data_IF_137620258229
#
_entry.id   IF_137620258229
#
_cell.length_a   1.000
_cell.length_b   1.000
_cell.length_c   1.000
_cell.angle_alpha   90.00
_cell.angle_beta   90.00
_cell.angle_gamma   90.00
#
_symmetry.space_group_name_H-M   'P 1'
#
loop_
_entity.id
_entity.type
_entity.pdbx_description
1 polymer ?
#
# COMPACT_ATOMS: atom_id res chain seq x y z
N UNK A 1 -14.83 -0.95 12.71
CA UNK A 1 -14.17 -0.34 11.93
C UNK A 1 -13.90 0.60 10.95
N UNK A 2 -12.93 1.43 10.56
CA UNK A 2 -13.00 2.38 9.94
C UNK A 2 -14.11 3.10 8.62
N UNK A 3 -14.63 3.61 8.78
CA UNK A 3 -15.94 3.95 7.66
C UNK A 3 -15.15 5.15 7.27
N UNK A 4 -13.86 6.02 8.00
CA UNK A 4 -13.38 7.43 6.77
C UNK A 4 -11.76 7.63 7.69
N UNK A 5 -11.22 8.30 6.81
CA UNK A 5 -9.63 8.15 7.43
C UNK A 5 -9.45 10.09 7.45
N UNK A 6 -9.67 10.42 8.57
CA UNK A 6 -9.19 11.73 9.16
C UNK A 6 -7.95 12.23 9.44
N UNK A 7 -7.15 13.45 9.45
CA UNK A 7 -6.08 13.98 9.84
C UNK A 7 -5.57 12.93 11.36
N UNK A 8 -6.66 12.64 12.13
CA UNK A 8 -6.52 12.14 13.51
C UNK A 8 -6.23 10.94 13.42
N UNK A 9 -6.45 9.89 11.96
CA UNK A 9 -6.52 8.62 12.04
C UNK A 9 -4.71 7.97 11.43
N UNK A 10 -4.22 9.66 10.60
CA UNK A 10 -2.96 9.19 9.93
C UNK A 10 -2.15 8.99 10.76
N UNK A 11 -1.81 9.29 11.86
CA UNK A 11 -0.53 9.23 12.85
C UNK A 11 -0.85 7.72 13.26
N UNK A 12 -1.96 7.23 14.23
CA UNK A 12 -2.23 6.02 14.53
C UNK A 12 -1.91 4.93 12.93
N UNK A 13 -2.16 5.27 12.03
CA UNK A 13 -2.01 4.47 10.84
C UNK A 13 -0.70 3.82 10.27
N UNK A 14 -0.02 5.33 10.35
CA UNK A 14 1.41 4.92 9.90
C UNK A 14 2.49 4.66 10.88
N UNK A 15 1.59 4.89 12.03
CA UNK A 15 2.74 3.86 13.33
C UNK A 15 1.83 1.86 12.99
N UNK A 16 1.04 1.97 13.07
CA UNK A 16 0.50 0.26 12.31
C UNK A 16 1.04 -0.70 11.45
N UNK A 17 1.05 0.52 10.25
CA UNK A 17 1.57 0.04 9.25
C UNK A 17 3.32 -0.11 9.24
N UNK A 18 3.68 0.63 10.05
CA UNK A 18 5.37 0.80 9.96
C UNK A 18 5.42 -0.93 11.02
N UNK A 19 4.75 -1.23 11.58
CA UNK A 19 4.57 -2.58 12.61
C UNK A 19 4.60 -3.71 11.70
N UNK A 20 3.49 -3.62 10.89
CA UNK A 20 2.58 -4.56 9.95
C UNK A 20 3.91 -4.77 8.60
N UNK A 21 4.63 -3.73 8.72
CA UNK A 21 5.42 -3.51 7.41
C UNK A 21 6.63 -4.47 7.42
N UNK A 22 6.79 -5.23 8.54
CA UNK A 22 7.77 -6.24 8.74
C UNK A 22 9.11 -5.51 8.41
N UNK A 23 9.32 -4.26 8.12
CA UNK A 23 10.88 -3.93 7.65
C UNK A 23 10.96 -3.21 6.25
N UNK A 24 9.86 -3.56 5.36
CA UNK A 24 9.44 -2.91 4.21
C UNK A 24 8.16 -2.16 4.15
N UNK A 25 7.66 -2.30 2.87
CA UNK A 25 6.38 -0.90 2.82
C UNK A 25 6.44 0.31 2.42
N UNK A 26 8.07 0.70 2.49
CA UNK A 26 8.31 2.25 2.35
C UNK A 26 8.58 2.80 3.77
N UNK A 27 9.05 4.32 3.95
CA UNK A 27 9.08 5.03 4.87
C UNK A 27 7.55 5.52 5.16
N UNK A 28 6.46 4.87 6.55
CA UNK A 28 5.23 5.65 6.60
C UNK A 28 5.29 7.22 7.37
N UNK A 29 6.16 7.48 7.68
CA UNK A 29 6.31 9.03 7.90
C UNK A 29 6.15 9.92 6.64
N UNK A 30 6.83 9.22 5.63
CA UNK A 30 6.88 10.22 4.20
C UNK A 30 5.21 10.42 3.89
N UNK A 31 5.03 8.95 3.98
CA UNK A 31 3.96 8.68 3.26
C UNK A 31 2.73 9.47 3.95
N UNK A 32 2.32 9.54 5.35
CA UNK A 32 1.59 10.37 6.82
C UNK A 32 1.99 11.76 6.06
N UNK A 33 2.89 12.70 6.11
CA UNK A 33 2.49 13.73 6.02
C UNK A 33 2.05 14.28 3.95
N UNK A 34 2.85 12.84 3.38
CA UNK A 34 1.85 13.42 2.02
C UNK A 34 0.12 13.30 2.10
N UNK A 35 -0.34 11.90 2.48
CA UNK A 35 -1.80 12.03 3.30
C UNK A 35 -2.18 12.77 3.28
N UNK A 36 -1.74 13.66 4.41
CA UNK A 36 -2.36 14.72 5.57
C UNK A 36 -2.50 15.87 4.58
N UNK A 37 -1.31 16.24 3.86
CA UNK A 37 -1.81 17.48 3.26
C UNK A 37 -2.27 17.27 2.02
N UNK A 38 -3.04 15.90 1.55
CA UNK A 38 -4.27 15.59 0.58
C UNK A 38 -5.66 15.30 1.21
N UNK A 39 -5.59 15.28 2.50
CA UNK A 39 -6.93 15.31 3.64
C UNK A 39 -7.19 16.56 3.89
N UNK A 40 -6.06 17.80 3.40
CA UNK A 40 -6.64 19.01 3.63
C UNK A 40 -7.12 19.78 3.01
N UNK A 41 -6.48 19.34 1.89
CA UNK A 41 -6.94 19.85 0.85
C UNK A 41 -8.59 19.03 -0.10
N UNK A 42 -8.50 17.49 0.24
CA UNK A 42 -10.15 17.19 -0.08
C UNK A 42 -10.81 16.67 0.87
N UNK A 43 -10.75 16.97 2.16
CA UNK A 43 -11.28 16.56 3.05
C UNK A 43 -10.89 14.90 3.44
N UNK A 44 -11.73 13.57 4.39
CA UNK A 44 -11.20 12.59 4.96
C UNK A 44 -11.48 11.59 3.49
N UNK A 45 -10.44 10.72 3.68
CA UNK A 45 -10.61 9.27 2.65
C UNK A 45 -11.75 8.87 2.91
N UNK A 46 -13.18 8.49 1.97
CA UNK A 46 -14.01 7.49 2.42
C UNK A 46 -13.40 5.55 2.86
N UNK A 47 -14.02 4.68 3.52
CA UNK A 47 -13.27 3.63 3.39
C UNK A 47 -14.63 2.60 3.47
N UNK A 48 -14.32 1.72 2.45
CA UNK A 48 -15.31 0.77 2.20
C UNK A 48 -15.17 -0.39 3.24
N UNK A 49 -16.32 -1.10 3.25
CA UNK A 49 -16.52 -2.52 4.21
C UNK A 49 -15.84 -3.69 2.88
N UNK A 50 -14.89 -4.28 2.91
CA UNK A 50 -14.98 -5.26 1.60
C UNK A 50 -16.14 -6.35 1.80
N UNK A 51 -16.59 -6.41 2.61
CA UNK A 51 -17.92 -7.47 2.49
C UNK A 51 -19.07 -6.80 2.10
N UNK A 52 -19.16 -5.39 2.04
CA UNK A 52 -20.30 -4.89 1.11
C UNK A 52 -20.35 -3.69 -0.28
N UNK A 53 -18.82 -4.59 -1.07
CA UNK A 53 -18.58 -4.20 -1.71
C UNK A 53 -19.58 -5.08 -3.05
N UNK A 54 -20.31 -4.26 -3.87
CA UNK A 54 -20.96 -5.10 -4.60
C UNK A 54 -20.35 -6.05 -5.52
N UNK A 55 -20.69 -7.11 -6.05
CA UNK A 55 -20.06 -7.84 -6.78
C UNK A 55 -19.66 -7.62 -8.03
N UNK A 56 -20.11 -6.68 -8.87
CA UNK A 56 -19.70 -5.95 -10.26
C UNK A 56 -18.89 -4.90 -10.07
N UNK A 57 -18.87 -4.16 -8.83
CA UNK A 57 -17.84 -3.21 -8.76
C UNK A 57 -16.17 -3.63 -9.26
N UNK A 58 -15.82 -2.46 -9.90
CA UNK A 58 -14.32 -2.70 -10.57
C UNK A 58 -13.51 -1.97 -9.68
N UNK A 59 -12.68 -2.47 -9.39
CA UNK A 59 -11.55 -2.75 -8.39
C UNK A 59 -10.32 -2.36 -9.11
N UNK A 60 -9.12 -1.73 -8.26
CA UNK A 60 -7.58 -1.53 -8.67
C UNK A 60 -7.07 -1.84 -7.54
N UNK A 61 -5.65 -2.39 -7.54
CA UNK A 61 -4.64 -2.59 -6.51
C UNK A 61 -3.72 -1.55 -6.65
N UNK A 62 -3.78 -0.65 -5.96
CA UNK A 62 -2.52 0.65 -6.50
C UNK A 62 -1.37 0.71 -5.42
N UNK A 63 -0.51 0.89 -5.51
CA UNK A 63 1.29 0.84 -4.19
C UNK A 63 2.13 1.52 -5.69
N UNK A 64 2.90 2.06 -4.54
CA UNK A 64 4.60 2.08 -5.20
C UNK A 64 5.54 1.28 -5.52
N UNK A 65 6.26 0.86 -6.30
CA UNK A 65 7.23 -0.22 -6.93
C UNK A 65 8.67 1.04 -6.93
N UNK A 66 9.63 0.37 -6.39
CA UNK A 66 10.75 0.78 -6.88
C UNK A 66 11.80 0.62 -5.19
N UNK A 67 12.76 1.24 -5.37
CA UNK A 67 13.63 0.85 -3.87
C UNK A 67 13.12 1.84 -3.01
N UNK A 68 12.67 1.44 -1.48
CA UNK A 68 12.61 2.21 -0.80
C UNK A 68 13.90 3.52 -0.01
N UNK A 69 14.67 3.15 -0.12
CA UNK A 69 16.10 4.06 0.09
C UNK A 69 15.65 5.34 -0.92
N UNK A 70 15.92 4.97 -2.55
CA UNK A 70 15.82 6.23 -3.10
C UNK A 70 14.34 7.07 -2.72
N UNK A 71 13.02 6.33 -2.44
CA UNK A 71 12.57 7.18 -1.99
C UNK A 71 12.37 8.02 -0.75
N UNK A 72 13.51 7.94 -0.17
CA UNK A 72 13.21 9.02 0.70
C UNK A 72 14.37 9.96 0.11
N UNK A 73 14.91 10.16 -0.70
CA UNK A 73 15.72 11.24 -1.05
C UNK A 73 15.57 12.03 -2.13
N UNK A 74 14.20 10.91 -3.11
CA UNK A 74 13.87 11.33 -4.27
C UNK A 74 12.26 11.83 -3.99
N UNK A 75 11.96 12.92 -3.23
CA UNK A 75 10.53 13.14 -3.03
C UNK A 75 9.77 12.95 -4.36
N UNK A 76 8.51 12.40 -4.27
CA UNK A 76 7.53 12.59 -5.53
C UNK A 76 7.03 13.69 -5.55
N UNK A 77 6.58 13.69 -7.16
CA UNK A 77 5.51 15.12 -6.88
C UNK A 77 4.19 15.24 -6.76
N UNK A 78 3.80 13.65 -6.64
CA UNK A 78 2.60 13.72 -5.38
C UNK A 78 1.06 13.00 -6.34
N UNK A 79 0.94 13.29 -7.52
CA UNK A 79 0.29 12.62 -8.46
C UNK A 79 0.37 11.11 -9.30
N UNK A 80 1.88 10.73 -8.78
CA UNK A 80 1.80 9.73 -10.01
C UNK A 80 1.15 8.39 -9.71
N UNK A 81 0.38 7.97 -8.60
CA UNK A 81 -0.55 6.95 -8.60
C UNK A 81 -1.79 7.32 -9.21
N UNK A 82 -2.24 8.86 -9.00
CA UNK A 82 -3.53 9.09 -9.81
C UNK A 82 -3.36 9.02 -11.69
N UNK A 83 -2.41 9.50 -12.13
CA UNK A 83 -2.05 9.28 -13.09
C UNK A 83 -1.80 7.84 -13.81
N UNK A 84 -1.36 7.40 -12.76
CA UNK A 84 -1.21 5.61 -13.38
C UNK A 84 -2.49 4.89 -13.58
N UNK A 85 -3.42 5.40 -12.44
CA UNK A 85 -4.88 4.82 -11.90
C UNK A 85 -5.56 5.29 -13.42
N UNK A 86 -5.58 6.39 -13.92
CA UNK A 86 -6.31 7.44 -15.13
C UNK A 86 -5.90 6.29 -16.04
N UNK A 87 -4.43 6.24 -16.34
CA UNK A 87 -3.78 5.48 -17.73
C UNK A 87 -4.17 4.32 -17.61
N UNK A 88 -4.43 3.50 -16.43
CA UNK A 88 -5.31 2.15 -17.01
C UNK A 88 -6.63 2.34 -16.87
N UNK A 89 -7.15 3.43 -16.52
CA UNK A 89 -8.61 3.34 -16.65
C UNK A 89 -8.72 3.59 -18.61
N UNK A 90 -8.07 4.59 -19.27
CA UNK A 90 -8.31 5.06 -20.28
C UNK A 90 -7.28 3.43 -21.55
N UNK A 91 -6.76 2.88 -20.42
CA UNK A 91 -6.51 1.64 -21.46
C UNK A 91 -7.51 0.55 -21.04
N UNK A 92 -8.42 0.40 -20.48
CA UNK A 92 -9.25 -0.62 -19.98
C UNK A 92 -10.71 -0.02 -20.48
N UNK A 93 -10.96 1.12 -21.29
CA UNK A 93 -11.73 2.07 -21.62
C UNK A 93 -13.28 2.07 -19.89
N UNK A 94 -13.00 1.99 -18.94
CA UNK A 94 -13.64 1.89 -17.96
C UNK A 94 -13.38 2.62 -16.84
N UNK A 95 -13.49 3.86 -15.99
CA UNK A 95 -13.00 3.84 -14.28
C UNK A 95 -13.05 3.20 -13.83
N UNK A 96 -12.44 3.30 -12.55
CA UNK A 96 -12.38 2.16 -11.12
C UNK A 96 -13.46 2.97 -10.21
N UNK A 97 -14.30 1.85 -9.58
CA UNK A 97 -14.97 2.08 -8.21
C UNK A 97 -14.42 2.07 -6.77
N UNK A 98 -13.68 1.62 -7.03
CA UNK A 98 -13.03 1.91 -5.72
C UNK A 98 -11.23 1.38 -5.71
N UNK A 99 -10.48 1.82 -5.03
CA UNK A 99 -8.96 1.45 -4.72
C UNK A 99 -8.20 0.10 -3.61
N UNK A 100 -8.17 -0.67 -3.96
CA UNK A 100 -7.57 -1.89 -2.75
C UNK A 100 -6.08 -0.98 -2.67
N UNK A 101 -5.60 -1.34 -0.98
CA UNK A 101 -4.63 -1.34 -0.81
C UNK A 101 -3.51 -2.74 -1.51
N UNK A 102 -2.42 -2.17 -2.13
CA UNK A 102 -1.49 -3.27 -2.39
C UNK A 102 -0.47 -3.87 -1.16
N UNK A 103 -0.30 -3.27 -0.19
CA UNK A 103 0.35 -4.01 0.99
C UNK A 103 -0.12 -2.81 2.24
N UNK A 104 -0.49 -3.39 3.47
CA UNK A 104 -0.96 -2.46 4.64
C UNK A 104 0.70 -2.06 5.35
N UNK A 105 1.60 -2.66 4.98
CA UNK A 105 3.14 -2.45 5.50
C UNK A 105 3.75 -0.83 4.91
N UNK A 106 4.10 0.11 5.64
CA UNK A 106 5.00 1.22 5.50
C UNK A 106 4.15 2.13 4.95
N UNK A 107 4.88 3.01 4.00
CA UNK A 107 4.16 3.88 3.72
C UNK A 107 3.17 3.42 2.33
N UNK A 108 3.08 2.53 1.73
CA UNK A 108 2.45 1.85 1.06
C UNK A 108 1.22 1.49 1.42
N UNK A 109 0.58 1.60 2.79
CA UNK A 109 -0.49 1.50 3.69
C UNK A 109 -1.54 2.76 2.86
N UNK A 110 -0.52 4.17 2.64
CA UNK A 110 -1.34 5.36 2.68
C UNK A 110 -1.60 5.49 1.23
N UNK A 111 -0.42 5.30 0.08
CA UNK A 111 -0.78 5.72 -0.85
C UNK A 111 -1.97 5.68 -2.00
N UNK A 112 -2.89 4.50 -1.38
CA UNK A 112 -4.16 4.55 -2.38
C UNK A 112 -5.08 4.63 -1.72
N UNK A 113 -5.28 5.62 -0.35
CA UNK A 113 -5.68 6.61 0.19
C UNK A 113 -5.71 7.99 -0.51
N UNK A 114 -4.31 8.12 -0.92
CA UNK A 114 -4.16 9.63 -1.69
C UNK A 114 -4.66 9.31 -2.87
N UNK A 115 -4.59 8.13 -3.79
CA UNK A 115 -4.63 7.98 -5.26
C UNK A 115 -6.43 7.99 -5.22
N UNK A 116 -7.02 7.29 -4.10
CA UNK A 116 -9.01 7.36 -3.96
C UNK A 116 -9.10 8.94 -3.89
N UNK A 117 -8.56 9.88 -2.78
CA UNK A 117 -9.07 10.75 -2.47
C UNK A 117 -8.64 11.84 -3.58
N UNK A 118 -7.61 11.82 -4.49
CA UNK A 118 -7.39 12.28 -5.78
C UNK A 118 -7.96 12.37 -7.21
N UNK A 119 -8.73 10.89 -7.12
CA UNK A 119 -9.38 10.15 -7.85
C UNK A 119 -11.03 10.56 -7.40
N UNK A 120 -11.26 10.67 -6.36
CA UNK A 120 -12.96 11.12 -5.86
C UNK A 120 -13.53 9.74 -5.95
N UNK A 121 -12.68 8.46 -5.28
CA UNK A 121 -13.57 7.44 -5.02
C UNK A 121 -12.76 6.44 -3.98
N UNK A 122 -13.29 5.76 -2.72
CA UNK A 122 -12.96 5.16 -2.05
C UNK A 122 -11.87 4.23 -2.07
N UNK A 123 -11.54 4.18 -0.52
CA UNK A 123 -10.48 3.04 -0.87
C UNK A 123 -11.41 1.72 0.22
N UNK A 124 -10.88 0.44 0.20
CA UNK A 124 -11.35 -0.47 0.39
C UNK A 124 -10.21 -1.01 1.71
N UNK A 125 -11.61 -1.35 2.73
CA UNK A 125 -9.95 -1.72 3.97
C UNK A 125 -10.23 -2.89 4.20
N UNK A 126 -9.08 -3.18 2.74
CA UNK A 126 -8.39 -4.83 2.80
C UNK A 126 -6.98 -4.68 1.94
N UNK A 127 -6.29 -5.24 2.22
CA UNK A 127 -4.57 -5.97 1.44
C UNK A 127 -4.86 -6.62 0.96
N UNK A 128 -3.46 -7.16 0.16
CA UNK A 128 -3.21 -8.36 -0.32
C UNK A 128 -2.58 -9.22 0.34
N UNK A 129 -1.62 -8.68 1.85
CA UNK A 129 -0.94 -9.95 2.28
C UNK A 129 -0.59 -9.67 3.95
N UNK A 130 -1.64 -8.92 4.44
CA UNK A 130 -1.60 -8.61 6.05
C UNK A 130 -0.19 -8.09 6.29
N UNK A 131 0.82 -7.76 5.20
CA UNK A 131 2.06 -7.00 5.87
C UNK A 131 2.86 -6.38 4.39
N UNK A 132 3.96 -6.05 4.68
CA UNK A 132 4.84 -5.91 3.21
C UNK A 132 4.96 -6.73 2.32
N UNK A 133 5.32 -7.23 1.31
CA UNK A 133 6.03 -8.56 0.31
C UNK A 133 7.15 -7.85 -0.57
N UNK A 134 7.53 -8.85 -1.14
CA UNK A 134 8.54 -8.17 -1.74
C UNK A 134 7.91 -8.35 -3.35
N UNK A 135 7.49 -9.20 -3.64
CA UNK A 135 7.26 -8.77 -5.09
C UNK A 135 5.39 -9.01 -5.27
N UNK A 136 5.24 -8.88 -6.56
CA UNK A 136 3.78 -8.48 -7.19
C UNK A 136 2.98 -10.26 -7.01
N UNK A 137 3.58 -11.41 -7.30
CA UNK A 137 2.76 -12.83 -7.36
C UNK A 137 2.60 -13.18 -6.11
N UNK A 138 3.03 -12.32 -4.99
CA UNK A 138 2.92 -13.03 -3.45
C UNK A 138 1.62 -12.48 -3.16
N UNK A 139 0.99 -11.62 -3.75
CA UNK A 139 -0.28 -11.43 -3.40
C UNK A 139 -1.65 -12.28 -3.02
N UNK A 140 -2.48 -12.09 -1.78
CA UNK A 140 -3.01 -13.11 -1.60
C UNK A 140 -4.32 -12.85 -2.74
N UNK A 141 -4.50 -11.60 -3.57
CA UNK A 141 -5.86 -11.19 -4.40
C UNK A 141 -5.40 -12.41 -5.80
N UNK A 142 -4.36 -12.69 -5.97
CA UNK A 142 -3.66 -13.99 -6.76
C UNK A 142 -4.34 -15.41 -6.88
N UNK A 143 -4.77 -15.40 -5.16
CA UNK A 143 -5.17 -16.96 -4.88
C UNK A 143 -6.57 -17.24 -5.16
N UNK A 144 -7.19 -18.36 -6.10
CA UNK A 144 -8.35 -18.20 -6.40
C UNK A 144 -9.49 -17.40 -6.96
N UNK A 145 -9.05 -16.19 -6.81
CA UNK A 145 -9.26 -15.29 -7.67
C UNK A 145 -8.64 -15.23 -8.67
N UNK A 146 -9.32 -15.60 -10.21
CA UNK A 146 -9.03 -15.58 -11.59
C UNK A 146 -8.18 -14.55 -11.92
N UNK A 147 -7.92 -13.31 -11.57
CA UNK A 147 -7.03 -12.41 -11.26
C UNK A 147 -5.70 -12.61 -11.64
N UNK A 148 -5.22 -11.11 -12.83
CA UNK A 148 -3.90 -11.80 -12.76
C UNK A 148 -3.09 -10.35 -12.31
N UNK A 149 -1.68 -10.02 -12.43
CA UNK A 149 -1.23 -8.44 -11.84
C UNK A 149 -1.23 -7.65 -13.34
N UNK A 150 -1.52 -8.69 -14.06
CA UNK A 150 -1.55 -7.30 -15.76
C UNK A 150 -3.03 -7.39 -15.61
N UNK A 151 -3.75 -6.26 -16.69
CA UNK A 151 -2.60 -5.19 -17.10
C UNK A 151 -2.29 -4.24 -15.80
N UNK A 152 -0.55 -3.70 -15.75
CA UNK A 152 0.00 -2.97 -15.35
C UNK A 152 0.22 -1.31 -15.85
N UNK A 153 -0.27 -0.44 -15.26
CA UNK A 153 0.48 1.15 -15.43
C UNK A 153 1.38 1.69 -14.33
N UNK A 154 2.38 2.02 -14.90
CA UNK A 154 3.10 2.57 -14.04
C UNK A 154 3.71 4.25 -14.66
N UNK A 155 3.81 5.06 -13.75
CA UNK A 155 4.10 6.73 -14.16
C UNK A 155 5.36 6.95 -12.88
N UNK A 156 5.91 7.42 -13.72
CA UNK A 156 7.24 8.31 -12.83
C UNK A 156 6.48 9.97 -12.71
N UNK A 157 7.50 10.91 -11.30
CA UNK A 157 7.96 11.85 -11.45
C UNK A 157 7.59 12.75 -12.23
N UNK A 158 8.41 11.92 -13.21
CA UNK A 158 9.00 13.19 -14.60
C UNK A 158 7.62 12.63 -16.10
N UNK A 159 6.60 12.14 -15.37
CA UNK A 159 5.10 12.07 -16.44
C UNK A 159 6.16 10.96 -17.55
N UNK A 160 7.24 10.00 -17.44
CA UNK A 160 7.03 8.81 -17.93
C UNK A 160 6.03 8.36 -17.84
N UNK A 161 5.26 7.25 -18.92
CA UNK A 161 4.24 6.59 -18.25
C UNK A 161 4.40 5.15 -19.19
N UNK A 162 3.88 4.24 -18.64
CA UNK A 162 3.85 2.52 -19.12
C UNK A 162 2.55 1.72 -19.13
N UNK A 163 2.48 1.18 -19.92
CA UNK A 163 1.13 -0.32 -19.74
C UNK A 163 1.69 -1.24 -20.04
N UNK A 164 1.78 -2.25 -19.50
CA UNK A 164 2.17 -3.64 -19.61
C UNK A 164 0.88 -4.42 -19.66
N UNK A 165 0.33 -4.75 -20.98
CA UNK A 165 -0.88 -5.32 -21.43
C UNK A 165 -0.71 -6.94 -20.64
N UNK A 166 0.08 -7.32 -21.06
CA UNK A 166 0.31 -8.83 -20.67
C UNK A 166 1.35 -9.17 -20.54
N UNK A 167 1.73 -10.05 -20.27
CA UNK A 167 3.39 -11.05 -19.82
C UNK A 167 2.84 -12.32 -19.54
N UNK A 168 3.65 -13.71 -19.72
CA UNK A 168 3.94 -14.85 -19.46
C UNK A 168 3.38 -15.17 -18.47
N UNK A 169 3.71 -14.81 -17.12
CA UNK A 169 3.13 -14.79 -15.73
C UNK A 169 3.12 -13.60 -14.56
N UNK A 170 2.65 -13.85 -13.82
CA UNK A 170 2.95 -12.71 -12.99
C UNK A 170 4.43 -11.99 -12.68
N UNK A 171 5.16 -13.52 -12.18
CA UNK A 171 6.72 -13.38 -11.81
C UNK A 171 7.06 -12.62 -13.33
N UNK A 172 6.97 -12.52 -14.35
CA UNK A 172 7.38 -12.18 -15.38
C UNK A 172 6.76 -10.27 -15.12
N UNK A 173 5.46 -9.99 -15.30
CA UNK A 173 5.04 -8.84 -14.64
C UNK A 173 6.07 -8.18 -13.66
N UNK A 174 6.32 -8.93 -12.52
CA UNK A 174 7.31 -8.32 -11.58
C UNK A 174 8.35 -7.76 -12.45
N UNK A 175 9.35 -8.43 -12.80
CA UNK A 175 10.11 -8.38 -13.96
C UNK A 175 10.15 -7.39 -14.55
N UNK A 176 9.31 -7.12 -15.30
CA UNK A 176 8.91 -6.47 -16.65
C UNK A 176 9.13 -4.72 -15.50
N UNK A 177 8.14 -5.04 -14.59
CA UNK A 177 8.06 -3.89 -13.83
C UNK A 177 8.72 -3.48 -13.11
N UNK A 178 9.58 -3.74 -12.81
CA UNK A 178 11.08 -3.60 -11.82
C UNK A 178 12.07 -2.94 -13.11
N UNK A 179 12.17 -3.38 -13.83
CA UNK A 179 12.94 -3.14 -15.03
C UNK A 179 12.62 -1.16 -15.65
N UNK A 180 11.75 -1.01 -15.92
CA UNK A 180 10.70 -0.17 -15.78
C UNK A 180 11.07 0.91 -14.60
N UNK A 181 10.66 0.53 -13.50
CA UNK A 181 11.21 1.49 -12.43
C UNK A 181 12.29 1.55 -12.05
N UNK A 182 13.49 0.92 -12.79
CA UNK A 182 15.25 1.52 -12.41
C UNK A 182 15.36 2.53 -13.73
N UNK A 183 14.66 2.44 -15.06
CA UNK A 183 14.36 3.72 -16.14
C UNK A 183 14.01 4.76 -15.43
N UNK A 184 12.64 4.40 -14.66
CA UNK A 184 12.11 5.46 -13.95
C UNK A 184 12.89 6.48 -12.70
N UNK A 185 13.98 6.05 -12.55
CA UNK A 185 15.00 6.34 -11.45
C UNK A 185 14.32 5.75 -9.99
N UNK A 186 14.28 4.36 -10.60
CA UNK A 186 13.99 3.54 -9.44
C UNK A 186 13.06 3.91 -8.20
N UNK A 187 12.29 4.18 -8.76
CA UNK A 187 10.46 4.89 -8.32
C UNK A 187 9.55 5.45 -9.17
N UNK A 188 8.24 4.36 -9.21
CA UNK A 188 7.40 5.01 -9.48
C UNK A 188 5.83 4.53 -9.15
N UNK A 189 4.63 5.49 -9.37
CA UNK A 189 3.45 4.77 -8.90
C UNK A 189 3.13 3.65 -10.02
N UNK A 190 2.28 2.60 -9.14
CA UNK A 190 2.04 1.38 -9.98
C UNK A 190 0.55 1.02 -9.66
N UNK A 191 -0.27 0.86 -10.41
CA UNK A 191 -1.71 0.18 -10.58
C UNK A 191 -1.61 -0.59 -11.13
N UNK A 192 -2.52 -1.95 -10.36
CA UNK A 192 -2.98 -3.18 -11.49
C UNK A 192 -4.03 -3.80 -11.04
N UNK A 193 -3.44 -5.66 -11.14
CA UNK A 193 -4.91 -6.58 -10.64
C UNK A 193 -6.22 -5.79 -10.07
N UNK A 194 -6.56 -6.13 -11.61
CA UNK A 194 -8.12 -5.39 -12.12
C UNK A 194 -8.93 -6.97 -11.49
N UNK A 195 -9.60 -6.59 -10.54
CA UNK A 195 -10.80 -7.41 -9.69
C UNK A 195 -12.19 -6.98 -9.57
N UNK A 196 -13.27 -7.78 -9.34
CA UNK A 196 -14.50 -7.06 -8.91
C UNK A 196 -14.81 -7.30 -7.51
N UNK A 197 -15.69 -6.64 -7.23
CA UNK A 197 -16.05 -6.32 -5.74
C UNK A 197 -16.25 -8.02 -5.30
N UNK A 198 -16.83 -9.04 -6.10
CA UNK A 198 -16.81 -10.29 -5.60
C UNK A 198 -15.48 -11.02 -4.83
N UNK A 199 -14.55 -10.76 -6.42
CA UNK A 199 -13.10 -11.03 -6.05
C UNK A 199 -12.48 -10.55 -4.91
N UNK A 200 -12.35 -9.60 -4.36
CA UNK A 200 -11.72 -8.44 -3.38
C UNK A 200 -12.90 -9.46 -2.03
N UNK A 201 -13.73 -9.74 -2.29
CA UNK A 201 -14.46 -10.37 -1.17
C UNK A 201 -13.41 -11.56 -0.49
N UNK A 202 -13.55 -12.34 -1.42
CA UNK A 202 -12.79 -14.17 -1.50
C UNK A 202 -12.08 -13.98 -1.34
N UNK A 203 -10.60 -13.34 -1.72
CA UNK A 203 -9.47 -13.38 -1.48
C UNK A 203 -8.56 -12.50 -0.69
N UNK A 204 -9.21 -10.96 -0.37
CA UNK A 204 -9.20 -9.90 0.57
C UNK A 204 -8.51 -10.39 1.61
N UNK A 205 -7.50 -9.83 2.62
CA UNK A 205 -7.15 -9.97 3.92
C UNK A 205 -7.97 -8.68 4.58
N UNK A 206 -8.66 -8.72 4.70
CA UNK A 206 -10.08 -7.84 5.28
C UNK A 206 -9.40 -6.96 6.74
N UNK A 207 -10.27 -5.67 6.65
CA UNK A 207 -9.72 -5.04 7.90
C UNK A 207 -8.05 -4.80 8.39
N UNK A 208 -7.48 -4.91 7.24
CA UNK A 208 -6.33 -4.26 7.60
C UNK A 208 -5.61 -2.78 8.03
N UNK A 209 -6.81 -2.34 7.22
CA UNK A 209 -6.15 -0.49 7.77
C UNK A 209 -6.85 -0.18 9.09
N UNK A 210 -8.22 -1.00 9.16
CA UNK A 210 -8.93 -0.82 10.77
C UNK A 210 -7.44 -1.38 11.71
N UNK A 211 -7.01 -2.94 11.35
CA UNK A 211 -6.01 -2.88 12.35
C UNK A 211 -4.80 -2.23 12.61
N UNK A 212 -4.29 -1.76 11.38
CA UNK A 212 -3.23 -0.76 11.61
C UNK A 212 -3.44 0.83 12.43
N UNK A 213 -4.36 0.99 12.30
CA UNK A 213 -4.98 2.57 13.00
C UNK A 213 -4.84 1.90 14.81
N UNK A 214 -6.10 0.85 14.70
CA UNK A 214 -6.16 0.05 16.39
C UNK A 214 -4.75 0.25 16.73
N UNK A 215 -3.92 -0.71 15.90
CA UNK A 215 -2.61 -1.09 16.72
C UNK A 215 -1.54 -0.14 16.64
N UNK A 216 -1.68 1.28 16.19
CA UNK A 216 -1.58 2.48 16.28
C UNK A 216 -2.03 3.44 17.82
N UNK A 217 -3.53 3.04 17.62
CA UNK A 217 -3.85 3.94 18.63
C UNK A 217 -3.32 3.33 20.21
N UNK A 218 -3.22 2.02 19.98
CA UNK A 218 -3.18 1.54 21.29
C UNK A 218 -1.32 1.17 21.60
N UNK A 219 -0.58 1.44 20.95
CA UNK A 219 0.98 2.00 20.55
C UNK A 219 0.75 3.68 21.36
N UNK A 220 0.07 4.38 20.76
CA UNK A 220 0.07 5.55 21.57
C UNK A 220 0.08 5.84 22.86
N UNK A 221 -0.95 4.79 23.27
CA UNK A 221 -1.88 4.61 24.73
C UNK A 221 -0.38 4.12 25.57
N UNK A 222 -0.15 2.62 25.14
CA UNK A 222 1.02 2.42 25.91
C UNK A 222 2.55 2.97 26.24
N UNK A 223 2.75 4.30 24.92
CA UNK A 223 3.75 5.24 25.18
C UNK A 223 3.42 6.19 26.47
N UNK A 224 2.14 6.84 26.58
CA UNK A 224 1.71 7.65 27.45
C UNK A 224 1.56 7.15 28.83
N UNK A 225 0.74 5.81 28.87
CA UNK A 225 1.04 5.09 30.38
C UNK A 225 2.55 4.03 30.67
N UNK A 226 3.50 4.68 29.58
CA UNK A 226 4.91 4.15 30.52
C UNK A 226 4.58 2.34 30.10
N UNK A 227 4.04 2.08 29.64
CA UNK A 227 3.57 0.28 29.15
C UNK A 227 4.30 -0.18 28.38
N UNK A 228 4.87 -1.35 28.90
CA UNK A 228 6.19 -1.92 27.38
C UNK A 228 5.30 -2.45 26.14
N UNK A 229 5.43 -1.75 25.30
CA UNK A 229 5.07 -1.26 24.07
C UNK A 229 4.98 -2.50 23.40
N UNK A 230 6.76 -3.67 23.50
CA UNK A 230 6.51 -4.73 22.48
C UNK A 230 5.43 -5.74 23.08
N UNK A 231 5.18 -6.13 24.02
CA UNK A 231 4.40 -6.81 25.43
C UNK A 231 2.67 -6.59 24.94
N UNK A 232 2.52 -4.86 24.45
CA UNK A 232 1.33 -4.64 24.28
C UNK A 232 1.04 -5.00 22.66
N UNK A 233 1.99 -4.70 22.17
CA UNK A 233 1.76 -4.97 20.26
C UNK A 233 1.52 -6.62 20.20
N UNK A 234 2.71 -7.50 20.98
CA UNK A 234 2.16 -9.12 20.61
C UNK A 234 0.44 -8.93 21.15
N UNK A 235 0.39 -8.43 22.26
CA UNK A 235 -1.21 -8.75 22.61
C UNK A 235 -2.33 -8.42 21.39
N UNK A 236 -1.96 -7.43 21.01
CA UNK A 236 -2.62 -6.89 19.81
C UNK A 236 -3.07 -7.82 18.42
N UNK A 237 -2.04 -8.30 18.50
CA UNK A 237 -1.25 -9.23 17.20
C UNK A 237 -1.71 -10.92 17.42
N UNK A 238 -1.71 -11.45 18.69
CA UNK A 238 -1.96 -12.81 18.82
C UNK A 238 -0.06 -13.08 18.72
N UNK A 239 0.71 -12.66 18.97
CA UNK A 239 2.25 -12.76 18.51
C UNK A 239 2.58 -12.77 20.38
N UNK A 240 4.21 -13.44 19.98
CA UNK A 240 5.22 -13.18 20.90
C UNK A 240 6.19 -12.16 20.80
N UNK A 241 7.03 -11.75 21.99
CA UNK A 241 7.88 -11.36 22.05
C UNK A 241 8.89 -12.07 22.09
N UNK A 242 9.96 -12.16 21.10
CA UNK A 242 10.83 -13.26 20.47
C UNK A 242 12.24 -13.28 21.56
N UNK A 243 12.90 -11.50 21.52
CA UNK A 243 13.80 -11.17 21.98
C UNK A 243 13.42 -9.45 22.71
N UNK A 244 14.54 -9.37 23.18
CA UNK A 244 14.71 -7.59 23.95
C UNK A 244 16.65 -7.37 23.58
N UNK A 245 17.03 -6.43 22.89
CA UNK A 245 18.12 -6.13 22.75
C UNK A 245 18.15 -4.62 22.65
N UNK A 246 19.48 -4.07 22.53
CA UNK A 246 19.76 -2.65 21.69
C UNK A 246 20.31 -2.82 20.50
N UNK A 247 19.76 -1.79 19.82
CA UNK A 247 20.27 -1.59 18.08
C UNK A 247 21.91 -1.03 18.26
N UNK A 248 22.74 -1.39 18.10
CA UNK A 248 24.57 -1.75 17.85
C UNK A 248 24.87 -0.43 16.71
N UNK A 249 24.45 -1.02 15.47
CA UNK A 249 24.42 -0.40 14.26
C UNK A 249 23.53 -1.37 13.01
N UNK A 250 23.39 -0.33 11.93
CA UNK A 250 22.50 -0.72 11.15
C UNK A 250 23.19 -0.41 9.97
N UNK A 251 23.46 -1.40 9.05
CA UNK A 251 23.86 -1.32 7.69
C UNK A 251 23.05 -2.03 6.39
N UNK A 252 22.65 -1.41 5.57
CA UNK A 252 21.54 -1.18 4.85
C UNK A 252 22.29 -1.02 3.22
N UNK A 253 22.03 -1.95 2.34
CA UNK A 253 22.52 -2.08 0.97
C UNK A 253 21.33 -2.28 -0.06
N UNK A 254 21.49 -1.50 -1.04
CA UNK A 254 20.24 -1.53 -2.40
C UNK A 254 20.80 -2.62 -3.39
N UNK A 255 19.76 -3.92 -3.21
CA UNK A 255 20.90 -4.95 -4.97
C UNK A 255 19.50 -5.13 -5.49
N UNK A 256 19.35 -5.73 -6.75
CA UNK A 256 17.89 -5.70 -7.55
C UNK A 256 17.19 -5.28 -7.69
N UNK A 257 17.13 -3.92 -6.78
CA UNK A 257 16.00 -3.02 -6.70
C UNK A 257 15.01 -3.42 -5.28
N UNK A 258 15.66 -4.19 -3.86
CA UNK A 258 15.73 -4.20 -2.73
C UNK A 258 16.50 -3.65 -2.03
N UNK A 259 16.21 -3.16 -0.76
CA UNK A 259 16.98 -2.63 1.03
C UNK A 259 16.88 -4.52 1.36
N UNK A 260 18.51 -4.46 1.88
CA UNK A 260 18.93 -5.46 2.40
C UNK A 260 20.06 -4.87 3.30
N UNK A 261 19.88 -5.74 4.71
CA UNK A 261 20.53 -5.69 5.80
C UNK A 261 20.03 -5.11 7.11
#
# INVERSE_FOLDING_TARGET
>A
MLTEVTLDDIRPIAIGAGILGTGGGGNPYLGSLHLASIVRQHGPQQILDPLQLPDDALVCVAGNIGAPTVSIEKLPEGTEMLRALRLLEAHIGRPFDAVAIAEIGGANSMQPLIAGLQAGIPTIDSDSMGRAFPELQMSSFLLGSSATVVPIAMVDAADNAAVIPATINDKWAERVARNIAVSMGARAGLVDTIMTGKQVRESGIHYTLTLAHHLGLTVLEAQKQKSDVPSVIAAVLDGQVLFRGKIADVMRRTSKGFARG
#
